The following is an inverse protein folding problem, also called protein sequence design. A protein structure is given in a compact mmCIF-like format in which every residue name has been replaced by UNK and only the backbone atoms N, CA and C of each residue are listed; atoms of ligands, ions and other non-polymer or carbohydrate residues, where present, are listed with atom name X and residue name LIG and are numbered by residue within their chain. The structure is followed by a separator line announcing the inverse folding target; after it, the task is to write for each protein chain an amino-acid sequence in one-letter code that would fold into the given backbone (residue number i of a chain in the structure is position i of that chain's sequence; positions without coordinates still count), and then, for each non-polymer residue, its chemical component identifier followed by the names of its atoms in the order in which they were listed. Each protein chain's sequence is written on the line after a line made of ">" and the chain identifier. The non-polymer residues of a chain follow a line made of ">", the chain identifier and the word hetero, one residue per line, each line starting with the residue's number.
data_IF_340365967751
#
_entry.id   IF_340365967751
#
_cell.length_a   1.000
_cell.length_b   1.000
_cell.length_c   1.000
_cell.angle_alpha   90.00
_cell.angle_beta   90.00
_cell.angle_gamma   90.00
#
_symmetry.space_group_name_H-M   'P 1'
#
loop_
_entity.id
_entity.type
_entity.pdbx_description
1 polymer ?
#
# COMPACT_ATOMS: atom_id res chain seq x y z
N UNK A 1 -41.46 3.54 -3.47
CA UNK A 1 -40.59 4.56 -2.97
C UNK A 1 -39.12 4.45 -1.81
N UNK A 2 -39.37 3.84 -0.56
CA UNK A 2 -38.66 3.35 0.04
C UNK A 2 -37.56 2.35 0.08
N UNK A 3 -37.92 1.55 -0.71
CA UNK A 3 -37.28 0.31 -0.81
C UNK A 3 -36.34 0.49 -2.52
N UNK A 4 -36.76 0.96 -2.91
CA UNK A 4 -35.42 1.45 -4.08
C UNK A 4 -35.03 2.53 -3.95
N UNK A 5 -34.76 2.80 -2.83
CA UNK A 5 -33.92 3.67 -2.14
C UNK A 5 -32.93 2.74 -1.71
N UNK A 6 -32.51 2.06 -0.80
CA UNK A 6 -32.18 1.25 -0.06
C UNK A 6 -31.40 0.39 -1.27
N UNK A 7 -32.12 -0.29 -2.70
CA UNK A 7 -31.23 -0.83 -3.76
C UNK A 7 -30.44 -0.58 -3.83
N UNK A 8 -30.30 1.27 -3.89
CA UNK A 8 -29.94 1.79 -4.88
C UNK A 8 -28.59 2.52 -4.13
N UNK A 9 -28.59 2.65 -2.64
CA UNK A 9 -27.45 2.79 -1.64
C UNK A 9 -26.33 1.52 -1.92
N UNK A 10 -26.86 0.23 -1.74
CA UNK A 10 -26.47 -0.78 -1.92
C UNK A 10 -25.38 -0.69 -3.26
N UNK A 11 -26.27 -0.91 -3.83
CA UNK A 11 -25.40 -0.99 -5.19
C UNK A 11 -24.80 0.38 -5.39
N UNK A 12 -24.71 0.95 -5.04
CA UNK A 12 -23.59 2.16 -5.24
C UNK A 12 -22.05 2.21 -4.42
N UNK A 13 -22.25 1.40 -3.16
CA UNK A 13 -21.18 0.95 -2.19
C UNK A 13 -20.54 -0.27 -3.07
N UNK A 14 -21.14 -1.09 -3.73
CA UNK A 14 -20.59 -2.13 -4.31
C UNK A 14 -19.89 -1.89 -5.86
N UNK A 15 -20.34 -0.86 -6.03
CA UNK A 15 -19.71 -0.17 -7.24
C UNK A 15 -18.02 0.93 -6.96
N UNK A 16 -17.79 1.16 -5.65
CA UNK A 16 -17.10 1.89 -5.52
C UNK A 16 -16.21 0.90 -5.15
N UNK A 17 -16.11 -0.34 -4.24
CA UNK A 17 -15.09 -1.07 -3.72
C UNK A 17 -14.44 -1.53 -5.22
N UNK A 18 -14.94 -2.16 -5.78
CA UNK A 18 -15.14 -2.67 -7.01
C UNK A 18 -13.79 -1.64 -7.99
N UNK A 19 -14.04 -0.79 -8.16
CA UNK A 19 -13.43 0.31 -9.12
C UNK A 19 -11.89 0.59 -8.01
N UNK A 20 -12.38 0.88 -6.67
CA UNK A 20 -11.03 1.15 -5.91
C UNK A 20 -9.87 0.20 -6.16
N UNK A 21 -10.33 -1.35 -5.64
CA UNK A 21 -9.62 -2.56 -6.09
C UNK A 21 -8.49 -2.42 -7.33
N UNK A 22 -9.81 -2.32 -8.45
CA UNK A 22 -9.13 -2.47 -9.81
C UNK A 22 -7.70 -1.73 -9.79
N UNK A 23 -7.94 -0.50 -9.54
CA UNK A 23 -7.29 0.29 -9.63
C UNK A 23 -5.93 0.64 -9.31
N UNK A 24 -5.66 -0.20 -7.79
CA UNK A 24 -4.84 -0.38 -7.34
C UNK A 24 -4.25 -1.57 -7.98
N UNK A 25 -4.69 -2.33 -8.55
CA UNK A 25 -4.16 -3.49 -9.01
C UNK A 25 -3.84 -3.71 -9.98
N UNK A 26 -4.08 -2.45 -11.23
CA UNK A 26 -3.78 -1.60 -12.42
C UNK A 26 -2.57 -0.94 -12.13
N UNK A 27 -2.38 0.15 -11.02
CA UNK A 27 -1.06 0.53 -10.74
C UNK A 27 -0.20 -0.29 -9.64
N UNK A 28 -0.52 -1.49 -9.21
CA UNK A 28 0.80 -2.36 -8.92
C UNK A 28 0.97 -3.64 -9.81
N UNK A 29 0.82 -3.16 -11.21
CA UNK A 29 0.98 -3.92 -12.30
C UNK A 29 1.96 -4.50 -12.51
N UNK A 30 3.18 -3.53 -13.02
CA UNK A 30 4.44 -3.50 -12.98
C UNK A 30 5.20 -4.65 -12.11
N UNK A 31 5.31 -4.21 -10.30
CA UNK A 31 5.51 -4.77 -9.50
C UNK A 31 5.22 -6.21 -9.44
N UNK A 32 3.95 -6.18 -9.78
CA UNK A 32 3.81 -7.52 -9.62
C UNK A 32 4.01 -8.81 -10.73
N UNK A 33 3.95 -7.93 -12.24
CA UNK A 33 4.69 -9.28 -12.77
C UNK A 33 6.38 -9.19 -13.00
N UNK A 34 6.62 -8.47 -12.30
CA UNK A 34 8.34 -8.26 -12.17
C UNK A 34 8.30 -9.80 -10.61
N UNK A 35 7.72 -9.37 -9.79
CA UNK A 35 7.80 -10.37 -8.82
C UNK A 35 6.95 -11.83 -8.63
N UNK A 36 6.11 -11.22 -8.67
CA UNK A 36 5.09 -12.91 -8.70
C UNK A 36 5.16 -13.22 -10.02
N UNK A 37 5.44 -12.79 -11.07
CA UNK A 37 5.95 -13.69 -12.63
C UNK A 37 7.40 -14.12 -12.14
N UNK A 38 8.21 -13.84 -11.83
CA UNK A 38 9.56 -14.01 -11.15
C UNK A 38 9.18 -15.67 -10.53
N UNK A 39 8.53 -15.08 -9.31
CA UNK A 39 8.44 -16.48 -8.25
C UNK A 39 7.46 -17.61 -8.80
N UNK A 40 6.53 -17.46 -10.00
CA UNK A 40 5.79 -18.28 -10.37
C UNK A 40 6.75 -18.76 -11.68
N UNK A 41 7.90 -18.29 -12.45
CA UNK A 41 8.42 -18.91 -13.29
C UNK A 41 9.49 -20.02 -12.53
N UNK A 42 9.90 -19.29 -11.30
CA UNK A 42 11.04 -20.24 -10.14
C UNK A 42 10.13 -21.38 -10.20
N UNK A 43 9.01 -21.35 -9.48
CA UNK A 43 8.15 -22.49 -8.58
C UNK A 43 7.60 -23.26 -9.88
N UNK A 44 7.31 -22.74 -11.28
CA UNK A 44 6.50 -23.32 -12.11
C UNK A 44 7.06 -25.11 -12.21
N UNK A 45 6.51 -26.31 -12.15
CA UNK A 45 7.18 -27.48 -12.46
C UNK A 45 7.77 -28.23 -11.27
N UNK A 46 7.92 -27.51 -10.28
CA UNK A 46 9.22 -27.89 -8.51
C UNK A 46 7.91 -28.09 -7.80
N UNK A 47 8.39 -29.62 -7.49
CA UNK A 47 7.52 -30.43 -6.42
C UNK A 47 8.83 -30.74 -5.30
N UNK A 48 9.68 -29.78 -5.08
CA UNK A 48 11.19 -29.59 -3.60
C UNK A 48 11.08 -28.56 -3.91
N UNK A 49 11.35 -28.15 -2.05
CA UNK A 49 12.16 -27.05 -2.29
C UNK A 49 14.07 -27.87 -2.57
N UNK A 50 14.32 -27.44 -3.03
CA UNK A 50 15.88 -28.20 -3.14
C UNK A 50 16.84 -26.49 -2.66
N UNK A 51 17.74 -26.96 -2.71
CA UNK A 51 19.17 -25.79 -2.45
C UNK A 51 19.28 -24.69 -3.60
N UNK A 52 19.15 -24.77 -4.38
CA UNK A 52 18.83 -23.91 -6.11
C UNK A 52 17.52 -23.04 -5.90
N UNK A 53 16.78 -23.77 -5.87
CA UNK A 53 15.10 -23.16 -5.06
C UNK A 53 15.19 -22.16 -4.31
N UNK A 54 16.22 -22.45 -3.25
CA UNK A 54 15.68 -21.30 -1.94
C UNK A 54 16.94 -20.55 -2.85
N UNK A 55 18.15 -20.56 -3.07
CA UNK A 55 19.10 -19.68 -3.50
C UNK A 55 18.77 -18.73 -4.53
N UNK A 56 17.72 -19.31 -5.28
CA UNK A 56 16.88 -18.55 -6.33
C UNK A 56 16.01 -17.56 -6.16
N UNK A 57 15.63 -18.36 -4.96
CA UNK A 57 14.41 -17.32 -4.58
C UNK A 57 14.81 -16.50 -3.52
N UNK A 58 16.08 -16.46 -2.88
CA UNK A 58 17.32 -15.66 -1.60
C UNK A 58 17.01 -14.51 -2.78
N UNK A 59 17.76 -14.77 -4.03
CA UNK A 59 18.07 -13.84 -4.74
C UNK A 59 16.67 -12.51 -5.66
N UNK A 60 15.83 -13.34 -5.74
CA UNK A 60 14.30 -12.41 -5.97
C UNK A 60 13.87 -11.81 -5.10
N UNK A 61 14.37 -12.59 -3.93
CA UNK A 61 13.51 -11.33 -2.67
C UNK A 61 14.67 -10.04 -2.50
N UNK A 62 15.61 -10.27 -2.43
CA UNK A 62 16.71 -9.31 -2.20
C UNK A 62 16.60 -8.04 -3.64
N UNK A 63 16.79 -9.16 -4.84
CA UNK A 63 16.50 -7.96 -6.08
C UNK A 63 15.37 -7.15 -6.15
N UNK A 64 14.33 -7.58 -5.36
CA UNK A 64 12.51 -6.71 -5.28
C UNK A 64 12.53 -6.17 -4.05
N UNK A 65 13.64 -5.47 -3.32
CA UNK A 65 14.07 -4.75 -2.28
C UNK A 65 13.28 -5.30 -0.57
N UNK A 66 13.42 -6.21 -0.91
CA UNK A 66 12.95 -7.36 0.23
C UNK A 66 13.73 -7.63 1.14
N UNK A 67 13.93 -6.50 2.08
CA UNK A 67 15.80 -6.80 3.31
C UNK A 67 16.06 -7.93 3.98
N UNK A 68 17.00 -8.02 4.08
CA UNK A 68 18.25 -9.01 4.31
C UNK A 68 17.17 -9.99 5.21
N UNK A 69 16.99 -9.60 6.52
CA UNK A 69 16.08 -10.14 7.73
C UNK A 69 14.78 -11.00 7.43
N UNK A 70 14.29 -9.92 6.86
CA UNK A 70 12.97 -10.69 6.20
C UNK A 70 12.85 -11.75 5.18
N UNK A 71 14.26 -11.45 4.07
CA UNK A 71 13.85 -12.68 3.19
C UNK A 71 14.54 -13.60 3.87
N UNK A 72 15.73 -14.05 4.91
CA UNK A 72 15.99 -15.19 6.06
C UNK A 72 14.58 -15.14 6.65
N UNK A 73 13.76 -14.98 7.38
CA UNK A 73 12.83 -14.95 7.91
C UNK A 73 11.56 -15.70 7.05
N UNK A 74 11.46 -15.54 5.42
CA UNK A 74 10.71 -15.83 4.97
C UNK A 74 11.11 -17.58 4.27
N UNK A 75 12.55 -17.36 4.25
CA UNK A 75 13.22 -18.95 3.72
C UNK A 75 13.25 -19.86 4.92
N UNK A 76 13.35 -19.17 6.08
CA UNK A 76 13.45 -20.66 7.27
C UNK A 76 12.15 -20.73 7.38
N UNK A 77 11.12 -20.11 7.55
CA UNK A 77 9.78 -20.62 7.51
C UNK A 77 8.96 -21.65 6.55
N UNK A 78 9.89 -20.76 5.17
CA UNK A 78 9.32 -22.16 4.21
C UNK A 78 10.21 -22.93 4.45
N UNK A 79 11.09 -23.38 4.40
CA UNK A 79 11.58 -24.54 4.88
C UNK A 79 10.90 -25.28 5.71
N UNK A 80 10.77 -24.66 7.07
CA UNK A 80 10.33 -25.17 8.14
C UNK A 80 8.64 -25.89 7.86
N UNK A 81 8.23 -25.25 7.17
CA UNK A 81 6.82 -25.29 6.84
C UNK A 81 6.62 -26.53 5.22
N UNK A 82 7.60 -26.69 4.62
CA UNK A 82 8.15 -27.61 3.34
C UNK A 82 7.93 -28.74 4.06
N UNK A 83 9.13 -28.93 5.37
CA UNK A 83 9.22 -30.53 5.88
C UNK A 83 8.11 -30.85 6.66
N UNK A 84 7.14 -29.94 6.92
CA UNK A 84 5.79 -30.93 7.59
C UNK A 84 4.86 -31.15 6.84
N UNK A 85 4.74 -30.67 5.28
CA UNK A 85 3.74 -30.91 4.50
C UNK A 85 3.89 -31.46 3.28
N UNK A 86 3.62 -32.25 3.00
CA UNK A 86 4.05 -33.25 1.19
C UNK A 86 3.21 -32.15 0.62
N UNK A 87 4.39 -31.12 -0.39
CA UNK A 87 4.44 -30.71 -1.74
C UNK A 87 3.79 -31.46 -2.20
N UNK A 88 2.85 -31.26 -3.38
CA UNK A 88 2.41 -31.80 -4.48
C UNK A 88 3.26 -31.33 -5.56
N UNK A 89 3.59 -29.92 -5.32
CA UNK A 89 3.16 -28.82 -7.47
C UNK A 89 3.79 -27.33 -6.75
N UNK A 90 4.42 -26.90 -7.63
CA UNK A 90 4.81 -25.60 -7.40
C UNK A 90 3.26 -24.65 -6.79
N UNK A 91 2.18 -25.29 -7.06
CA UNK A 91 1.57 -24.31 -6.40
C UNK A 91 1.39 -24.15 -5.08
N UNK A 92 1.44 -25.22 -4.72
CA UNK A 92 1.37 -25.86 -3.33
C UNK A 92 2.93 -24.79 -2.47
N UNK A 93 3.37 -24.66 -3.15
CA UNK A 93 4.54 -24.18 -3.08
C UNK A 93 4.33 -22.69 -3.15
N UNK A 94 3.87 -21.69 -3.92
CA UNK A 94 3.26 -20.65 -4.15
C UNK A 94 2.34 -20.39 -3.16
N UNK A 95 1.69 -21.22 -2.81
CA UNK A 95 0.34 -21.19 -1.39
C UNK A 95 1.39 -20.75 0.04
N UNK A 96 2.08 -21.60 -0.07
CA UNK A 96 3.11 -22.15 1.21
C UNK A 96 3.63 -20.20 1.41
N UNK A 97 4.46 -19.71 0.26
CA UNK A 97 5.04 -18.82 0.34
C UNK A 97 3.96 -17.77 0.66
N UNK A 98 2.76 -17.58 0.25
CA UNK A 98 1.50 -16.46 0.66
C UNK A 98 1.60 -16.63 1.61
N UNK A 99 0.69 -17.69 2.29
CA UNK A 99 1.28 -18.01 3.79
C UNK A 99 1.63 -17.36 4.55
N UNK A 100 3.54 -17.49 4.34
CA UNK A 100 4.54 -17.43 5.08
C UNK A 100 4.57 -15.82 5.13
N UNK A 101 4.20 -14.92 3.94
CA UNK A 101 4.28 -13.68 3.86
C UNK A 101 3.41 -12.86 4.45
N UNK A 102 1.79 -13.59 4.30
CA UNK A 102 0.76 -13.16 5.37
C UNK A 102 1.04 -12.86 7.00
N UNK A 103 1.65 -13.84 7.39
CA UNK A 103 1.68 -14.03 8.45
C UNK A 103 3.10 -13.01 9.03
N UNK A 104 3.75 -12.89 8.28
CA UNK A 104 4.94 -11.76 8.49
C UNK A 104 4.05 -10.60 8.36
N UNK A 105 3.19 -10.35 8.05
CA UNK A 105 2.49 -8.61 7.88
C UNK A 105 1.57 -8.90 8.94
N UNK A 106 0.88 -9.95 9.26
CA UNK A 106 -0.41 -10.13 9.69
C UNK A 106 -0.10 -9.22 11.18
N UNK A 107 0.86 -9.23 12.32
CA UNK A 107 1.12 -8.74 13.82
C UNK A 107 1.62 -6.92 12.97
N UNK A 108 1.95 -6.49 11.85
CA UNK A 108 2.56 -5.38 12.37
C UNK A 108 1.34 -4.45 10.92
N UNK A 109 -0.17 -5.19 10.94
CA UNK A 109 -0.99 -4.65 10.37
C UNK A 109 -2.03 -3.59 11.46
N UNK A 110 -1.58 -2.38 11.24
CA UNK A 110 -2.23 -1.40 12.01
C UNK A 110 -3.01 -0.50 11.04
N UNK A 111 -4.26 -0.51 11.52
CA UNK A 111 -5.19 0.74 10.88
C UNK A 111 -4.83 1.87 11.37
N UNK A 112 -4.79 3.47 10.40
CA UNK A 112 -4.78 4.56 10.98
C UNK A 112 -5.96 5.13 11.76
N UNK A 113 -5.91 5.22 13.10
CA UNK A 113 -6.78 5.47 13.90
C UNK A 113 -6.46 6.94 14.68
N UNK A 114 -7.64 7.78 13.83
CA UNK A 114 -7.75 9.39 14.74
C UNK A 114 -8.47 9.26 15.66
N UNK A 115 -7.72 9.62 16.50
CA UNK A 115 -8.66 10.10 18.67
C UNK A 115 -8.31 11.49 18.08
N UNK A 116 -9.77 12.42 17.92
CA UNK A 116 -10.00 13.61 18.13
C UNK A 116 -9.79 14.23 19.30
N UNK A 117 -9.99 13.39 20.32
CA UNK A 117 -9.93 13.74 21.89
C UNK A 117 -8.38 14.01 22.64
N UNK A 118 -7.52 13.75 21.68
CA UNK A 118 -5.89 13.83 21.82
C UNK A 118 -5.66 15.30 21.10
N UNK A 119 -6.80 15.90 20.67
CA UNK A 119 -5.78 17.59 19.80
C UNK A 119 -5.43 17.07 18.77
N UNK A 120 -4.96 17.95 17.41
CA UNK A 120 -4.57 17.85 16.37
C UNK A 120 -3.85 16.47 16.15
N UNK A 121 -4.58 15.75 14.76
CA UNK A 121 -3.42 14.66 14.32
C UNK A 121 -2.79 14.85 13.33
N UNK A 122 -1.53 15.21 13.72
CA UNK A 122 -0.25 15.46 12.63
C UNK A 122 0.09 14.81 11.78
N UNK A 123 -0.17 14.74 10.35
CA UNK A 123 0.87 13.85 9.00
C UNK A 123 1.49 14.25 8.33
N UNK A 124 2.87 14.21 8.91
CA UNK A 124 3.69 14.12 7.83
C UNK A 124 4.14 13.35 6.35
N UNK A 125 3.82 14.23 5.41
CA UNK A 125 4.44 13.75 4.17
C UNK A 125 5.28 14.41 3.28
N UNK A 126 6.44 13.00 3.71
CA UNK A 126 7.41 13.33 2.87
C UNK A 126 7.81 12.27 1.79
N UNK A 127 9.21 12.93 1.09
CA UNK A 127 9.67 12.29 -0.18
C UNK A 127 10.00 13.07 -1.12
N UNK A 128 10.94 12.52 -1.85
CA UNK A 128 11.52 13.21 -3.39
C UNK A 128 10.59 14.20 -4.18
N UNK A 129 10.89 14.95 -5.12
CA UNK A 129 10.01 15.94 -5.95
C UNK A 129 9.22 14.48 -7.43
N UNK A 130 8.10 14.58 -7.41
CA UNK A 130 7.69 14.20 -8.43
C UNK A 130 6.77 12.42 -7.84
N UNK A 131 7.12 12.15 -6.66
CA UNK A 131 6.58 11.14 -6.36
C UNK A 131 5.56 11.18 -6.03
N UNK A 132 4.63 12.23 -6.28
CA UNK A 132 3.09 12.13 -5.76
C UNK A 132 2.73 12.33 -4.55
N UNK A 133 3.22 13.04 -3.63
CA UNK A 133 3.13 13.79 -2.29
C UNK A 133 1.86 14.70 -2.40
N UNK A 134 1.48 15.71 -3.24
CA UNK A 134 0.87 16.76 -2.91
C UNK A 134 -0.36 16.23 -3.67
N UNK A 135 -0.33 15.26 -4.88
CA UNK A 135 -1.80 14.13 -5.31
C UNK A 135 -1.82 13.27 -3.99
N UNK A 136 -1.06 12.70 -2.77
CA UNK A 136 -1.57 11.89 -1.98
C UNK A 136 -2.11 12.32 -0.92
N UNK A 137 -1.79 14.02 -0.71
CA UNK A 137 -2.62 14.93 0.50
C UNK A 137 -3.92 15.29 0.07
N UNK A 138 -4.24 15.67 -1.27
CA UNK A 138 -5.29 15.68 -1.93
C UNK A 138 -6.34 14.26 -1.69
N UNK A 139 -5.78 13.52 -1.84
CA UNK A 139 -6.66 12.00 -1.69
C UNK A 139 -6.77 11.62 -0.39
N UNK A 140 -5.91 11.83 0.55
CA UNK A 140 -6.15 11.38 2.03
C UNK A 140 -7.40 12.73 2.53
N UNK A 141 -6.92 14.12 2.18
CA UNK A 141 -7.74 15.23 2.73
C UNK A 141 -9.63 14.97 1.94
N UNK A 142 -9.66 14.32 1.31
CA UNK A 142 -11.11 14.25 0.59
C UNK A 142 -11.47 12.63 1.44
N UNK A 143 -10.42 11.86 1.67
CA UNK A 143 -11.02 11.13 2.57
C UNK A 143 -11.38 10.64 3.86
N UNK A 144 -10.20 11.95 4.47
CA UNK A 144 -10.73 12.35 5.85
C UNK A 144 -11.78 13.08 6.02
N UNK A 145 -12.20 13.96 5.15
CA UNK A 145 -13.63 14.35 5.15
C UNK A 145 -14.55 13.65 4.95
N UNK A 146 -14.82 12.62 4.08
CA UNK A 146 -15.69 11.76 3.74
C UNK A 146 -15.86 10.56 5.11
N UNK A 147 -14.81 10.69 5.76
CA UNK A 147 -14.71 9.95 7.18
C UNK A 147 -15.46 10.82 8.53
N UNK A 148 -15.60 12.66 7.88
CA UNK A 148 -16.14 13.73 8.82
C UNK A 148 -15.31 14.07 9.73
N UNK A 149 -14.33 13.81 9.34
CA UNK A 149 -12.86 14.69 9.58
C UNK A 149 -12.80 16.10 9.63
N UNK A 150 -12.63 16.97 10.37
CA UNK A 150 -12.13 18.87 10.24
C UNK A 150 -10.54 18.26 9.54
N UNK A 151 -10.44 18.98 8.33
CA UNK A 151 -8.80 18.84 7.85
C UNK A 151 -8.24 20.16 7.54
N UNK A 152 -7.05 20.42 7.97
CA UNK A 152 -6.21 21.19 7.46
C UNK A 152 -5.15 21.23 6.78
N UNK A 153 -4.85 21.97 6.09
CA UNK A 153 -3.52 21.31 5.05
C UNK A 153 -2.36 22.85 5.49
N UNK A 154 -0.79 22.33 5.65
CA UNK A 154 -0.02 23.09 5.93
C UNK A 154 1.23 22.73 4.93
N UNK A 155 1.81 24.08 3.93
CA UNK A 155 2.62 24.26 2.88
C UNK A 155 4.03 23.93 3.79
N UNK A 156 4.51 23.10 3.98
CA UNK A 156 6.49 22.63 4.23
C UNK A 156 7.12 23.18 3.29
N UNK A 157 6.93 22.85 1.98
CA UNK A 157 7.98 22.93 0.59
C UNK A 157 8.01 24.97 0.85
N UNK A 158 8.39 25.60 1.67
CA UNK A 158 8.70 26.84 1.99
C UNK A 158 9.24 27.67 0.23
N UNK A 159 10.30 26.73 -0.15
CA UNK A 159 11.35 27.01 -0.83
C UNK A 159 11.04 26.95 -2.71
N UNK A 160 9.18 26.70 -2.91
CA UNK A 160 8.98 25.88 -4.10
C UNK A 160 7.90 26.55 -4.34
N UNK A 161 7.46 27.97 -4.51
CA UNK A 161 6.34 28.44 -4.83
C UNK A 161 5.18 27.74 -5.61
N UNK A 162 5.78 27.28 -6.64
CA UNK A 162 4.77 26.23 -7.28
C UNK A 162 4.22 25.01 -6.46
N UNK A 163 4.71 24.45 -5.69
CA UNK A 163 4.00 23.42 -4.75
C UNK A 163 3.43 24.06 -3.72
N UNK A 164 3.37 25.44 -2.87
CA UNK A 164 2.48 26.10 -2.14
C UNK A 164 1.43 25.94 -2.85
N UNK A 165 1.61 26.65 -4.49
CA UNK A 165 -0.15 27.32 -5.37
C UNK A 165 -0.31 25.51 -5.39
N UNK A 166 0.16 24.73 -5.82
CA UNK A 166 -0.58 23.36 -5.89
C UNK A 166 -1.03 22.96 -4.93
N UNK A 167 -0.38 23.11 -3.79
CA UNK A 167 -1.47 22.60 -2.51
C UNK A 167 -2.74 23.92 -1.88
N UNK A 168 -2.54 24.98 -2.16
CA UNK A 168 -3.53 26.09 -2.07
C UNK A 168 -4.75 25.76 -3.23
N UNK A 169 -4.35 25.11 -4.82
CA UNK A 169 -5.23 24.63 -5.31
C UNK A 169 -5.93 23.57 -5.03
N UNK A 170 -5.35 22.41 -4.33
CA UNK A 170 -5.92 21.01 -3.45
C UNK A 170 -7.01 21.63 -2.62
N UNK A 171 -6.47 22.51 -1.47
CA UNK A 171 -7.18 23.20 -0.30
C UNK A 171 -8.49 23.69 -1.02
N UNK A 172 -8.43 25.09 -2.31
CA UNK A 172 -9.23 25.17 -2.83
C UNK A 172 -10.67 24.62 -3.33
N UNK A 173 -10.15 23.07 -4.21
CA UNK A 173 -11.34 21.86 -4.69
C UNK A 173 -12.12 21.49 -3.71
N UNK A 174 -11.15 21.16 -2.24
CA UNK A 174 -11.78 20.68 -1.02
C UNK A 174 -12.58 21.43 -0.07
N UNK A 175 -12.14 22.42 -0.34
CA UNK A 175 -12.48 23.71 0.45
C UNK A 175 -12.40 23.44 2.16
N UNK A 176 -10.85 22.84 2.01
CA UNK A 176 -9.74 23.13 3.38
C UNK A 176 -9.23 24.28 3.58
N UNK A 177 -9.29 24.77 4.65
CA UNK A 177 -7.75 25.99 4.96
C UNK A 177 -6.80 25.65 4.39
N UNK A 178 -5.94 26.17 3.96
CA UNK A 178 -4.55 25.68 4.11
C UNK A 178 -3.37 27.09 4.50
N UNK A 179 -2.50 26.37 5.35
CA UNK A 179 -1.50 27.49 5.85
C UNK A 179 -0.49 27.25 4.60
N UNK A 180 -0.06 28.18 4.62
CA UNK A 180 1.64 28.62 3.85
C UNK A 180 2.19 29.95 4.03
N UNK A 181 3.68 29.91 4.40
CA UNK A 181 3.96 31.20 4.34
C UNK A 181 4.97 31.52 3.19
N UNK A 182 5.32 32.85 3.11
CA UNK A 182 6.22 33.49 2.03
C UNK A 182 7.04 32.32 1.79
N UNK A 183 7.74 32.50 0.41
CA UNK A 183 8.86 31.35 -0.28
C UNK A 183 10.30 32.38 0.58
N UNK A 184 10.70 31.16 1.10
CA UNK A 184 11.84 31.37 1.74
C UNK A 184 11.71 31.45 3.07
N UNK A 185 10.57 31.43 3.64
CA UNK A 185 10.32 30.89 5.77
C UNK A 185 10.64 30.37 6.01
N UNK A 186 11.49 30.20 7.20
CA UNK A 186 11.64 28.98 7.70
C UNK A 186 10.23 28.26 9.03
#
# INVERSE_FOLDING_TARGET
>A
KRKDKQVNEEKSEIVTNGSWFSRVKAGLGKTRVQFSGGIAALLLGRKTLDEDTLEALETLLLSSDVGIEATQTILANLVERASRKTLKDGDALMQLLRETLIDLLTPIQAPLVIDPSKGPYVILVVGVNGVGKTTTIGKMTQRFQQEGHSVMLAAGDTFRAAAVEQLQAWGERHQVPVIAQHTGAD
#
